data_IF_978700929057
#
_entry.id   IF_978700929057
#
_cell.length_a   1.000
_cell.length_b   1.000
_cell.length_c   1.000
_cell.angle_alpha   90.00
_cell.angle_beta   90.00
_cell.angle_gamma   90.00
#
_symmetry.space_group_name_H-M   'P 1'
#
loop_
_entity.id
_entity.type
_entity.pdbx_description
1 polymer ?
#
# COMPACT_ATOMS: atom_id res chain seq x y z
N UNK A 1 -8.73 -7.63 2.97
CA UNK A 1 -8.59 -6.30 3.43
C UNK A 1 -7.68 -5.92 3.90
N UNK A 2 -7.69 -4.58 3.34
CA UNK A 2 -6.23 -4.02 3.61
C UNK A 2 -6.12 -3.09 4.37
N UNK A 3 -5.51 -3.50 5.65
CA UNK A 3 -4.77 -2.98 7.17
C UNK A 3 -3.47 -1.79 6.60
N UNK A 4 -4.07 -0.49 6.94
CA UNK A 4 -3.04 0.05 7.04
C UNK A 4 -2.39 -0.08 8.25
N UNK A 5 -1.44 -0.17 8.29
CA UNK A 5 -0.66 -0.11 10.14
C UNK A 5 -0.13 1.18 10.52
N UNK A 6 0.35 1.15 11.40
CA UNK A 6 0.86 2.05 11.97
C UNK A 6 2.89 1.89 12.10
N UNK A 7 3.42 2.91 12.12
CA UNK A 7 5.07 2.37 12.05
C UNK A 7 5.14 1.36 12.96
N UNK A 8 4.84 1.05 13.89
CA UNK A 8 5.19 0.41 14.97
C UNK A 8 5.02 -1.29 14.55
N UNK A 9 3.90 -1.27 14.07
CA UNK A 9 3.40 -2.53 13.47
C UNK A 9 3.83 -2.88 12.17
N UNK A 10 4.42 -1.91 11.45
CA UNK A 10 4.98 -1.95 10.06
C UNK A 10 6.63 -3.07 10.00
N UNK A 11 7.12 -2.46 11.12
CA UNK A 11 8.88 -2.25 11.81
C UNK A 11 8.79 -3.68 12.17
N UNK A 12 8.07 -4.38 13.10
CA UNK A 12 7.25 -5.57 13.37
C UNK A 12 6.83 -7.25 12.54
N UNK A 13 6.40 -6.41 11.49
CA UNK A 13 6.07 -7.20 10.57
C UNK A 13 6.70 -7.18 9.38
N UNK A 14 7.22 -6.24 9.06
CA UNK A 14 8.16 -6.91 8.13
C UNK A 14 9.64 -6.87 8.55
N UNK A 15 10.53 -6.79 9.83
CA UNK A 15 11.40 -7.21 10.45
C UNK A 15 12.35 -5.99 10.06
N UNK A 16 11.88 -4.91 9.91
CA UNK A 16 12.32 -3.58 9.28
C UNK A 16 12.87 -2.07 10.21
N UNK A 17 13.96 -2.11 10.40
CA UNK A 17 13.78 -0.37 11.07
C UNK A 17 13.18 0.57 10.70
N UNK A 18 12.41 1.72 11.79
CA UNK A 18 11.92 2.39 11.34
C UNK A 18 11.89 3.89 10.31
N UNK A 19 13.65 3.59 10.20
CA UNK A 19 14.52 4.46 9.01
C UNK A 19 14.66 3.62 8.22
N UNK A 20 14.57 2.78 7.66
CA UNK A 20 14.28 2.04 6.53
C UNK A 20 13.08 2.10 5.80
N UNK A 21 11.98 1.76 6.68
CA UNK A 21 10.87 2.33 6.29
C UNK A 21 10.47 4.13 5.16
N UNK A 22 11.61 4.91 6.36
CA UNK A 22 11.74 6.27 5.81
C UNK A 22 12.06 6.08 5.01
N UNK A 23 13.45 5.41 4.51
CA UNK A 23 14.36 5.47 3.23
C UNK A 23 13.32 5.41 2.12
N UNK A 24 13.01 4.04 2.10
CA UNK A 24 12.34 3.50 0.46
C UNK A 24 11.00 4.96 0.40
N UNK A 25 10.21 5.61 1.45
CA UNK A 25 9.47 6.41 1.25
C UNK A 25 10.07 7.32 0.73
N UNK A 26 11.63 8.06 1.04
CA UNK A 26 11.90 9.20 0.23
C UNK A 26 12.80 8.90 -0.56
N UNK A 27 13.18 7.38 -1.31
CA UNK A 27 14.23 6.95 -2.10
C UNK A 27 12.91 7.03 -3.33
N UNK A 28 11.52 7.48 -3.14
CA UNK A 28 10.18 7.25 -4.13
C UNK A 28 9.73 5.96 -4.43
N UNK A 29 10.93 4.79 -4.10
CA UNK A 29 10.57 3.25 -4.12
C UNK A 29 9.35 3.02 -3.51
N UNK A 30 8.51 3.51 -2.43
CA UNK A 30 7.03 3.66 -2.16
C UNK A 30 5.98 5.03 -2.58
N UNK A 31 5.12 4.64 -3.43
CA UNK A 31 4.11 5.65 -3.56
C UNK A 31 3.29 5.77 -2.78
N UNK A 32 3.20 7.45 -2.44
CA UNK A 32 2.23 7.49 -1.71
C UNK A 32 0.61 7.40 -1.93
N UNK A 33 -0.33 7.10 -0.89
CA UNK A 33 -1.65 6.67 -1.54
C UNK A 33 -1.61 5.12 -1.88
N UNK A 34 -0.61 4.62 -1.77
CA UNK A 34 -0.62 2.86 -2.62
C UNK A 34 -0.10 1.91 -0.96
N UNK A 35 1.53 2.55 -1.16
CA UNK A 35 2.38 1.94 -0.26
C UNK A 35 2.48 2.29 0.95
N UNK A 36 1.66 3.60 1.15
CA UNK A 36 1.96 4.08 2.17
C UNK A 36 0.81 5.61 2.43
N UNK A 37 -0.03 5.57 3.09
CA UNK A 37 -0.82 7.22 3.12
C UNK A 37 -0.41 8.37 4.38
N UNK A 38 -0.54 9.02 4.46
CA UNK A 38 -0.18 10.61 5.11
C UNK A 38 -1.74 10.76 5.77
N UNK A 39 -1.84 10.35 6.78
CA UNK A 39 -3.24 10.60 7.17
C UNK A 39 -3.51 12.21 8.17
N UNK A 40 -2.35 12.52 8.42
CA UNK A 40 -2.18 13.89 9.51
C UNK A 40 -0.83 14.01 9.06
N UNK A 41 -0.18 15.50 9.04
CA UNK A 41 1.32 15.61 9.24
C UNK A 41 2.40 15.31 9.88
N UNK A 42 1.75 14.07 10.94
CA UNK A 42 2.76 12.94 11.82
C UNK A 42 2.17 12.19 12.21
N UNK A 43 1.22 11.63 11.36
CA UNK A 43 0.72 10.33 11.24
C UNK A 43 0.73 9.64 9.31
N UNK A 44 1.81 8.51 9.83
CA UNK A 44 1.93 7.97 8.34
C UNK A 44 1.33 6.39 8.94
N UNK A 45 0.53 6.36 7.67
CA UNK A 45 0.53 4.39 8.05
C UNK A 45 0.77 3.64 7.18
N UNK A 46 0.76 2.56 6.57
CA UNK A 46 2.00 1.64 5.92
C UNK A 46 0.76 0.46 5.53
N UNK A 47 0.89 0.43 4.23
CA UNK A 47 -0.01 -1.11 3.35
C UNK A 47 1.28 -2.34 3.24
N UNK A 48 0.95 -2.90 4.50
CA UNK A 48 1.76 -4.08 4.81
C UNK A 48 1.55 -5.54 3.58
N UNK A 49 0.68 -5.23 2.61
CA UNK A 49 0.23 -6.57 1.71
C UNK A 49 0.96 -6.15 0.55
N UNK A 50 0.98 -4.71 0.20
CA UNK A 50 1.77 -4.26 -0.76
C UNK A 50 3.17 -4.29 -0.41
N UNK A 51 3.36 -3.97 0.81
CA UNK A 51 4.90 -3.77 0.50
C UNK A 51 5.34 -4.69 0.74
N UNK A 52 4.92 -6.21 1.15
CA UNK A 52 5.39 -7.56 1.21
C UNK A 52 5.32 -8.03 -0.09
N UNK A 53 4.24 -7.54 -1.13
CA UNK A 53 3.96 -8.10 -2.24
C UNK A 53 5.52 -7.28 -3.15
N UNK A 54 5.83 -6.20 -3.06
CA UNK A 54 6.71 -5.55 -3.26
C UNK A 54 8.55 -6.12 -2.88
N UNK A 55 8.12 -6.46 -1.88
CA UNK A 55 9.61 -7.85 -1.56
C UNK A 55 9.72 -8.78 -2.18
N UNK A 56 8.79 -9.54 -1.98
CA UNK A 56 8.64 -10.70 -3.15
C UNK A 56 8.94 -10.39 -4.95
N UNK A 57 8.67 -9.15 -5.08
CA UNK A 57 8.66 -9.04 -6.50
C UNK A 57 9.40 -7.56 -6.83
N UNK A 58 10.26 -7.90 -5.95
CA UNK A 58 11.66 -6.92 -6.14
C UNK A 58 12.10 -6.78 -7.75
N UNK A 59 12.41 -8.09 -7.72
CA UNK A 59 12.84 -8.21 -9.71
C UNK A 59 12.04 -8.14 -10.78
N UNK A 60 10.47 -8.19 -10.13
CA UNK A 60 9.72 -8.57 -11.18
C UNK A 60 8.68 -6.84 -10.98
N UNK A 61 9.41 -5.94 -11.13
CA UNK A 61 8.11 -4.52 -11.68
C UNK A 61 6.45 -5.00 -12.17
N UNK A 62 6.68 -5.58 -12.76
CA UNK A 62 5.36 -6.25 -13.53
C UNK A 62 4.77 -7.29 -12.66
N UNK A 63 5.14 -7.82 -12.32
CA UNK A 63 4.07 -8.68 -11.28
C UNK A 63 3.66 -7.69 -10.06
N UNK A 64 4.67 -6.91 -9.45
CA UNK A 64 4.65 -5.86 -8.70
C UNK A 64 2.99 -4.97 -9.08
N UNK A 65 2.99 -4.33 -10.33
CA UNK A 65 2.22 -3.07 -11.23
C UNK A 65 0.70 -3.82 -11.00
N UNK A 66 0.65 -5.41 -11.48
CA UNK A 66 -0.41 -6.04 -11.33
C UNK A 66 -1.25 -6.39 -10.32
N UNK A 67 -0.47 -6.03 -9.11
CA UNK A 67 -0.54 -6.38 -7.28
C UNK A 67 -1.39 -5.15 -7.48
N UNK A 68 -0.71 -3.71 -7.83
CA UNK A 68 -1.18 -2.37 -7.72
C UNK A 68 -2.62 -2.19 -8.32
N UNK A 69 -2.50 -2.63 -9.61
CA UNK A 69 -4.12 -2.01 -10.50
C UNK A 69 -4.89 -3.13 -9.56
N UNK A 70 -5.04 -4.58 -8.86
CA UNK A 70 -5.81 -5.29 -8.24
C UNK A 70 -6.20 -4.88 -6.64
N UNK A 71 -5.16 -4.16 -6.30
CA UNK A 71 -5.22 -3.96 -5.04
C UNK A 71 -6.43 -2.13 -5.62
N UNK A 72 -5.99 -1.27 -6.48
CA UNK A 72 -6.49 -0.34 -7.08
C UNK A 72 -8.15 -0.44 -7.30
N UNK A 73 -8.32 -1.80 -8.05
CA UNK A 73 -9.41 -2.26 -8.32
C UNK A 73 -10.36 -2.82 -7.00
N UNK A 74 -9.99 -3.29 -6.35
CA UNK A 74 -10.86 -3.52 -5.16
C UNK A 74 -11.01 -2.25 -4.14
N UNK A 75 -10.73 -1.01 -4.19
CA UNK A 75 -11.22 -0.24 -3.29
C UNK A 75 -12.35 0.47 -3.92
N UNK A 76 -13.24 -0.07 -2.88
CA UNK A 76 -14.55 0.82 -2.63
C UNK A 76 -15.12 2.17 -2.87
N UNK A 77 -14.15 3.15 -3.50
CA UNK A 77 -13.67 4.42 -4.36
C UNK A 77 -14.15 4.06 -5.50
N UNK A 78 -13.57 3.14 -6.08
CA UNK A 78 -13.13 2.88 -7.75
C UNK A 78 -14.59 1.21 -8.37
N UNK A 79 -14.72 1.23 -7.14
CA UNK A 79 -16.04 0.40 -7.26
C UNK A 79 -16.90 0.60 -8.21
N UNK A 80 -16.84 0.36 -9.69
CA UNK A 80 -18.43 1.74 -10.77
C UNK A 80 -19.71 1.16 -9.49
N UNK A 81 -19.86 2.37 -9.29
CA UNK A 81 -21.38 2.38 -9.32
C UNK A 81 -22.12 1.59 -9.81
N UNK A 82 -22.33 0.29 -9.47
CA UNK A 82 -23.52 -0.96 -10.12
C UNK A 82 -24.74 0.07 -9.91
N UNK A 83 -24.74 1.27 -10.79
CA UNK A 83 -26.47 1.92 -10.94
C UNK A 83 -27.38 0.45 -11.49
N UNK A 84 -28.16 -0.77 -10.26
CA UNK A 84 -28.74 -1.37 -10.49
C UNK A 84 -30.28 -0.74 -11.05
N UNK A 85 -30.22 -0.55 -12.12
CA UNK A 85 -31.61 0.51 -12.78
C UNK A 85 -32.89 -0.74 -12.29
N UNK A 86 -33.44 -0.38 -11.47
CA UNK A 86 -34.47 -1.02 -10.89
C UNK A 86 -35.24 -1.02 -11.96
N UNK A 87 -36.02 -1.49 -12.83
CA UNK A 87 -37.52 -1.78 -13.48
C UNK A 87 -38.16 -2.68 -13.08
#
# INVERSE_FOLDING_TARGET
MVLFVSKKKATEALDLSGETLKRYRLQGEWIEGIHWVRINSRCVRYNLDLIQDWFHNRHDPAAHLRAIETYQAALLSNQKKSSKRSF
#
